data_IF_870781192757
#
_entry.id   IF_870781192757
#
_cell.length_a   1.000
_cell.length_b   1.000
_cell.length_c   1.000
_cell.angle_alpha   90.00
_cell.angle_beta   90.00
_cell.angle_gamma   90.00
#
_symmetry.space_group_name_H-M   'P 1'
#
loop_
_entity.id
_entity.type
_entity.pdbx_description
1 polymer ?
#
# COMPACT_ATOMS: atom_id res chain seq x y z
N UNK A 1 3.78 -0.84 13.38
CA UNK A 1 3.07 0.36 12.87
C UNK A 1 2.48 -0.48 11.11
N UNK A 2 1.78 0.16 10.69
CA UNK A 2 0.97 0.05 9.91
C UNK A 2 0.47 1.06 8.65
N UNK A 3 0.98 2.29 9.05
CA UNK A 3 1.32 3.36 8.14
C UNK A 3 2.04 4.43 8.84
N UNK A 4 2.64 5.73 8.29
CA UNK A 4 3.77 6.54 8.44
C UNK A 4 3.33 7.94 8.45
N UNK A 5 3.17 8.71 9.47
CA UNK A 5 2.77 9.95 9.22
C UNK A 5 4.07 10.96 8.89
N UNK A 6 3.41 12.50 8.77
CA UNK A 6 4.60 13.22 8.58
C UNK A 6 4.07 14.98 8.90
N UNK A 7 4.91 15.57 9.59
CA UNK A 7 4.27 17.07 10.11
C UNK A 7 4.44 18.18 8.53
N UNK A 8 2.95 18.39 8.19
CA UNK A 8 3.15 19.48 7.59
C UNK A 8 2.79 20.58 8.33
N UNK A 9 3.00 21.94 7.06
CA UNK A 9 2.32 22.98 7.43
C UNK A 9 1.49 23.20 6.16
N UNK A 10 0.48 23.78 6.57
CA UNK A 10 -0.61 24.17 5.69
C UNK A 10 -0.69 25.28 5.36
N UNK A 11 0.13 26.65 6.53
CA UNK A 11 -0.07 27.42 6.03
C UNK A 11 -0.61 28.74 7.24
N UNK A 12 -1.70 27.91 7.81
CA UNK A 12 -1.81 28.54 9.28
C UNK A 12 -1.71 27.49 10.32
N UNK A 13 -1.70 26.70 10.31
CA UNK A 13 -1.24 25.05 11.08
C UNK A 13 0.01 24.76 10.88
N UNK A 14 0.59 24.05 11.74
CA UNK A 14 1.16 22.77 11.67
C UNK A 14 0.88 21.81 12.36
N UNK A 15 0.40 20.63 11.13
CA UNK A 15 -0.24 19.12 11.75
C UNK A 15 0.46 17.82 11.18
N UNK A 16 0.14 16.78 11.81
CA UNK A 16 0.81 15.42 11.10
C UNK A 16 -0.61 15.20 10.87
N UNK A 17 -0.22 14.60 9.67
CA UNK A 17 -1.06 13.74 8.30
C UNK A 17 0.06 12.60 8.38
N UNK A 18 -1.55 11.41 7.53
CA UNK A 18 -0.93 10.00 7.34
C UNK A 18 -0.81 10.10 5.63
N UNK A 19 0.83 9.76 5.36
CA UNK A 19 1.31 9.89 3.97
C UNK A 19 1.25 8.72 3.71
N UNK A 20 1.39 6.99 4.00
CA UNK A 20 1.41 6.21 3.70
C UNK A 20 1.73 5.27 4.54
N UNK A 21 1.36 4.29 4.05
CA UNK A 21 1.96 2.62 4.49
C UNK A 21 3.21 2.43 5.22
N UNK A 22 3.81 1.45 6.31
CA UNK A 22 4.60 0.76 6.40
C UNK A 22 4.79 -0.44 5.25
N UNK A 23 5.56 -0.76 4.40
CA UNK A 23 5.33 -1.97 3.49
C UNK A 23 5.37 -3.28 4.45
N UNK A 24 5.23 -4.16 4.05
CA UNK A 24 5.55 -5.58 4.69
C UNK A 24 6.63 -5.94 5.70
N UNK A 25 7.87 -5.64 4.78
CA UNK A 25 9.35 -5.62 5.47
C UNK A 25 9.52 -4.86 6.69
N UNK A 26 8.33 -3.84 6.85
CA UNK A 26 8.89 -2.66 7.92
C UNK A 26 10.12 -1.91 7.78
N UNK A 27 10.36 -2.15 6.58
CA UNK A 27 11.46 -1.38 6.27
C UNK A 27 11.63 0.43 5.74
N UNK A 28 10.37 -0.36 4.35
CA UNK A 28 10.20 0.80 3.37
C UNK A 28 8.84 1.28 3.48
N UNK A 29 8.33 2.33 3.19
CA UNK A 29 7.11 3.43 3.34
C UNK A 29 6.57 3.44 1.85
N UNK A 30 5.70 3.18 2.30
CA UNK A 30 4.57 3.01 0.39
C UNK A 30 3.77 4.23 0.39
N UNK A 31 3.71 5.09 -0.43
CA UNK A 31 2.80 6.50 -0.42
C UNK A 31 0.91 6.15 -0.74
N UNK A 32 0.76 6.78 -0.09
CA UNK A 32 -0.87 6.53 -0.25
C UNK A 32 -1.28 6.48 -1.78
N UNK A 33 -1.74 5.09 -2.18
CA UNK A 33 -2.36 4.70 -3.44
C UNK A 33 -0.84 4.07 -4.06
N UNK A 34 0.08 4.00 -3.45
CA UNK A 34 1.05 3.02 -4.46
C UNK A 34 1.04 1.99 -4.01
N UNK A 35 1.62 1.19 -4.96
CA UNK A 35 1.82 -0.50 -4.27
C UNK A 35 3.40 -0.90 -4.34
N UNK A 36 3.35 -1.84 -3.09
CA UNK A 36 4.52 -2.49 -3.19
C UNK A 36 4.11 -4.26 -3.42
N UNK A 37 5.50 -4.80 -3.96
CA UNK A 37 5.25 -6.35 -3.79
C UNK A 37 5.83 -7.24 -2.54
N UNK A 38 4.77 -8.22 -2.17
CA UNK A 38 5.31 -9.09 -1.27
C UNK A 38 5.21 -10.33 -1.54
N UNK A 39 5.77 -11.20 -0.95
CA UNK A 39 5.44 -12.79 -0.88
C UNK A 39 4.18 -12.70 -2.02
N UNK A 40 4.64 -12.69 -3.29
CA UNK A 40 3.74 -13.38 -4.58
C UNK A 40 2.20 -12.31 -4.45
N UNK A 41 1.55 -11.33 -3.87
CA UNK A 41 1.29 -10.51 -3.81
C UNK A 41 1.50 -9.04 -4.44
N UNK A 42 0.90 -8.53 -4.97
CA UNK A 42 0.78 -6.76 -5.49
C UNK A 42 -0.15 -6.15 -4.05
N UNK A 43 0.36 -5.25 -3.70
CA UNK A 43 -0.22 -4.76 -2.44
C UNK A 43 -0.72 -3.29 -2.91
N UNK A 44 -1.77 -2.58 -2.75
CA UNK A 44 -1.77 -1.13 -3.16
C UNK A 44 -2.12 -0.43 -1.21
N UNK A 45 -0.93 0.67 -0.78
CA UNK A 45 -1.83 1.48 -0.13
C UNK A 45 -2.87 2.43 -0.17
N UNK A 46 -3.76 1.58 0.83
CA UNK A 46 -4.98 2.72 0.49
C UNK A 46 -5.56 3.44 1.70
N UNK A 47 -6.39 4.48 2.00
CA UNK A 47 -6.84 4.73 2.97
C UNK A 47 -8.83 4.29 2.54
N UNK A 48 -8.98 3.81 3.38
CA UNK A 48 -10.60 3.01 3.42
C UNK A 48 -11.44 4.19 3.79
N UNK A 49 -12.79 4.07 3.47
CA UNK A 49 -13.73 4.90 3.92
C UNK A 49 -13.80 5.27 5.39
N UNK A 50 -13.65 4.42 5.97
CA UNK A 50 -13.98 4.07 7.35
C UNK A 50 -12.30 5.34 8.08
N UNK A 51 -11.60 5.81 7.29
CA UNK A 51 -10.52 6.16 7.71
C UNK A 51 -8.89 5.56 7.86
N UNK A 52 -9.33 3.76 7.74
CA UNK A 52 -8.59 3.05 8.24
C UNK A 52 -7.22 3.20 6.79
N UNK A 53 -5.75 3.28 7.41
CA UNK A 53 -4.94 3.40 6.26
C UNK A 53 -3.93 2.18 6.34
N UNK A 54 -3.98 1.26 5.01
CA UNK A 54 -2.99 -0.14 5.35
C UNK A 54 -2.79 -0.89 3.74
N UNK A 55 -1.75 -1.32 3.84
CA UNK A 55 -1.78 -2.58 2.92
C UNK A 55 -2.89 -2.95 2.59
N UNK A 56 -3.94 -2.92 1.45
CA UNK A 56 -4.58 -3.79 0.88
C UNK A 56 -4.37 -4.83 -0.88
N UNK A 57 -4.43 -5.59 -0.64
CA UNK A 57 -3.92 -7.00 -1.73
C UNK A 57 -5.02 -6.40 -2.54
N UNK A 58 -4.25 -6.14 -3.72
CA UNK A 58 -4.90 -5.85 -5.05
C UNK A 58 -4.92 -6.58 -6.58
N UNK A 59 -3.90 -7.62 -6.00
CA UNK A 59 -3.56 -9.00 -7.16
C UNK A 59 -2.31 -9.67 -6.53
N UNK A 60 -2.31 -10.68 -7.44
CA UNK A 60 -1.39 -12.07 -7.08
C UNK A 60 -0.11 -11.84 -8.28
N UNK A 61 1.34 -12.49 -8.08
CA UNK A 61 2.31 -12.39 -8.88
C UNK A 61 2.64 -13.77 -8.41
N UNK A 62 2.56 -14.38 -9.92
CA UNK A 62 3.26 -15.86 -10.35
C UNK A 62 4.08 -16.11 -11.54
N UNK A 63 5.10 -16.69 -11.49
CA UNK A 63 6.14 -16.59 -12.39
C UNK A 63 6.42 -15.12 -12.93
N UNK A 64 6.95 -14.10 -12.01
CA UNK A 64 7.33 -13.16 -12.42
C UNK A 64 5.99 -12.33 -12.98
N UNK A 65 5.02 -12.35 -13.47
CA UNK A 65 3.48 -11.99 -13.91
C UNK A 65 2.89 -11.44 -13.10
N UNK A 66 2.07 -10.55 -13.06
CA UNK A 66 1.02 -9.85 -11.84
C UNK A 66 -0.17 -10.33 -12.60
N UNK A 67 -1.40 -10.54 -11.85
CA UNK A 67 -2.56 -10.63 -11.87
C UNK A 67 -3.51 -9.84 -11.12
N UNK A 68 -4.67 -9.11 -12.35
CA UNK A 68 -4.85 -8.08 -11.36
C UNK A 68 -6.42 -9.61 -10.53
N UNK A 69 -7.26 -8.62 -9.66
CA UNK A 69 -8.67 -9.39 -9.20
C UNK A 69 -9.52 -9.90 -10.30
N UNK A 70 -9.74 -11.53 -10.19
CA UNK A 70 -10.32 -12.06 -11.59
C UNK A 70 -9.74 -12.22 -12.64
N UNK A 71 -8.31 -12.32 -13.24
CA UNK A 71 -7.44 -12.89 -13.64
C UNK A 71 -7.10 -14.09 -13.60
N UNK A 72 -6.94 -15.12 -14.71
CA UNK A 72 -6.35 -16.29 -14.33
C UNK A 72 -5.31 -16.37 -14.95
N UNK A 73 -4.43 -17.46 -14.26
CA UNK A 73 -3.54 -18.15 -15.02
C UNK A 73 -3.54 -19.47 -15.23
N UNK A 74 -3.10 -20.57 -15.79
CA UNK A 74 -2.87 -21.93 -16.22
C UNK A 74 -1.33 -22.11 -15.57
N UNK A 75 -1.09 -22.78 -14.30
CA UNK A 75 0.36 -23.71 -14.72
C UNK A 75 0.33 -24.98 -15.80
N UNK A 76 1.15 -24.23 -16.23
CA UNK A 76 1.86 -25.26 -17.15
C UNK A 76 2.51 -26.60 -16.63
#
# INVERSE_FOLDING_TARGET
NTYYYRCRDDGRVVKTTIEGCIAHDKQRRVPLGQTDDFNGYTYKCQQKTSGVVQMCSVGCIHDGQRYAIGQQYKLL
#
